data_IF_929175263313
#
_entry.id   IF_929175263313
#
_cell.length_a   1.000
_cell.length_b   1.000
_cell.length_c   1.000
_cell.angle_alpha   90.00
_cell.angle_beta   90.00
_cell.angle_gamma   90.00
#
_symmetry.space_group_name_H-M   'P 1'
#
loop_
_entity.id
_entity.type
_entity.pdbx_description
1 polymer ?
#
# COMPACT_ATOMS: atom_id res chain seq x y z
N UNK A 1 9.14 -15.93 -0.90
CA UNK A 1 10.37 -15.42 0.38
C UNK A 1 10.27 -13.72 1.04
N UNK A 2 10.44 -13.32 2.19
CA UNK A 2 10.21 -12.39 2.84
C UNK A 2 11.29 -12.34 3.49
N UNK A 3 11.82 -10.92 3.48
CA UNK A 3 12.72 -10.10 3.67
C UNK A 3 12.77 -9.24 4.92
N UNK A 4 13.17 -9.21 5.98
CA UNK A 4 13.20 -8.57 7.15
C UNK A 4 14.53 -8.03 7.55
N UNK A 5 14.65 -6.76 7.28
CA UNK A 5 15.48 -6.20 6.89
C UNK A 5 16.19 -4.97 8.29
N UNK A 6 16.85 -5.55 9.15
CA UNK A 6 17.51 -4.09 10.27
C UNK A 6 17.57 -2.82 9.81
N UNK A 7 17.40 -1.73 10.48
CA UNK A 7 17.90 -0.55 10.30
C UNK A 7 19.84 -0.51 10.35
N UNK A 8 19.99 0.64 9.77
CA UNK A 8 22.09 0.56 9.37
C UNK A 8 22.49 1.02 10.55
N UNK A 9 21.51 1.55 11.41
CA UNK A 9 22.72 2.09 12.26
C UNK A 9 22.48 0.61 13.51
N UNK A 10 21.45 -0.18 14.04
CA UNK A 10 21.66 -1.90 14.24
C UNK A 10 22.69 -2.64 13.71
N UNK A 11 22.75 -2.65 12.28
CA UNK A 11 23.87 -3.43 11.73
C UNK A 11 25.08 -3.23 11.97
N UNK A 12 25.18 -1.59 12.29
CA UNK A 12 26.89 -1.23 12.23
C UNK A 12 26.98 -1.48 13.59
N UNK A 13 26.32 -1.42 14.68
CA UNK A 13 26.64 -1.53 15.96
C UNK A 13 26.62 -3.12 16.47
N UNK A 14 25.56 -3.89 15.68
CA UNK A 14 25.93 -5.39 16.11
C UNK A 14 27.52 -5.97 15.08
N UNK A 15 27.62 -5.41 14.00
CA UNK A 15 28.87 -6.22 13.39
C UNK A 15 30.25 -5.17 13.63
N UNK A 16 30.03 -4.16 13.77
CA UNK A 16 31.29 -3.62 14.05
C UNK A 16 31.59 -3.11 15.59
N UNK A 17 30.32 -2.57 15.77
CA UNK A 17 29.96 -1.93 17.60
C UNK A 17 30.50 -3.19 18.43
N UNK A 18 30.21 -4.74 17.86
CA UNK A 18 30.42 -5.86 18.88
C UNK A 18 29.36 -6.37 19.34
N UNK A 19 28.30 -5.48 19.67
CA UNK A 19 27.22 -5.74 20.29
C UNK A 19 26.20 -6.97 19.69
N UNK A 20 26.60 -8.71 20.15
CA UNK A 20 25.57 -9.67 19.39
C UNK A 20 24.47 -9.34 20.14
N UNK A 21 24.27 -9.09 21.19
CA UNK A 21 22.57 -9.01 21.70
C UNK A 21 21.67 -8.12 20.34
N UNK A 22 22.01 -7.38 19.41
CA UNK A 22 21.36 -6.65 18.38
C UNK A 22 20.83 -7.78 17.30
N UNK A 23 21.78 -8.79 17.29
CA UNK A 23 21.41 -9.93 16.67
C UNK A 23 20.95 -10.80 17.19
N UNK A 24 20.42 -11.07 18.37
CA UNK A 24 19.38 -11.75 19.32
C UNK A 24 17.97 -11.05 18.78
N UNK A 25 18.03 -9.62 19.26
CA UNK A 25 16.76 -8.87 18.81
C UNK A 25 16.76 -8.97 17.74
N UNK A 26 16.97 -9.02 16.37
CA UNK A 26 16.64 -9.59 15.20
C UNK A 26 16.17 -10.56 15.13
N UNK A 27 16.39 -11.87 15.21
CA UNK A 27 16.02 -13.04 15.33
C UNK A 27 14.51 -13.05 16.35
N UNK A 28 14.55 -12.21 17.69
CA UNK A 28 13.32 -12.19 17.98
C UNK A 28 12.60 -11.58 17.42
N UNK A 29 12.70 -10.36 16.73
CA UNK A 29 11.53 -9.58 16.00
C UNK A 29 11.02 -10.19 14.96
N UNK A 30 11.91 -11.17 14.20
CA UNK A 30 11.80 -11.85 12.78
C UNK A 30 11.07 -12.87 13.58
N UNK A 31 11.08 -13.69 14.70
CA UNK A 31 10.14 -14.45 14.86
C UNK A 31 8.73 -14.45 15.26
N UNK A 32 8.87 -13.16 15.65
CA UNK A 32 7.71 -12.57 16.16
C UNK A 32 6.48 -12.07 15.39
N UNK A 33 7.31 -11.43 14.16
CA UNK A 33 6.30 -11.20 12.78
C UNK A 33 6.25 -12.03 12.08
N UNK A 34 6.77 -13.37 12.19
CA UNK A 34 6.16 -14.70 11.61
C UNK A 34 5.46 -15.57 12.21
N UNK A 35 5.25 -15.23 13.69
CA UNK A 35 4.31 -15.72 14.61
C UNK A 35 2.94 -14.87 14.52
N UNK A 36 3.09 -13.48 14.11
CA UNK A 36 1.91 -12.75 13.94
C UNK A 36 1.36 -13.27 12.50
N UNK A 37 2.41 -12.91 11.56
CA UNK A 37 1.88 -13.46 10.44
C UNK A 37 1.18 -14.78 9.71
N UNK A 38 1.58 -16.02 10.75
CA UNK A 38 1.12 -16.82 10.76
C UNK A 38 -0.61 -17.42 11.34
N UNK A 39 -0.76 -16.51 12.43
CA UNK A 39 -2.23 -16.20 12.73
C UNK A 39 -2.70 -15.77 11.84
N UNK A 40 -2.60 -14.77 11.50
CA UNK A 40 -3.58 -13.92 10.61
C UNK A 40 -3.36 -14.47 9.19
N UNK A 41 -2.59 -15.23 8.50
CA UNK A 41 -2.48 -15.76 7.23
C UNK A 41 -2.76 -17.27 6.71
N UNK A 42 -2.12 -18.13 7.63
CA UNK A 42 -2.14 -19.51 7.76
C UNK A 42 -3.54 -20.01 7.75
N UNK A 43 -4.15 -20.85 6.21
CA UNK A 43 -5.41 -20.88 5.94
C UNK A 43 -5.42 -22.06 4.78
N UNK A 44 -6.26 -22.95 5.21
CA UNK A 44 -6.76 -24.24 4.02
C UNK A 44 -7.87 -23.86 3.25
N UNK A 45 -8.19 -24.54 2.20
CA UNK A 45 -9.55 -24.54 1.81
C UNK A 45 -9.80 -25.77 2.12
N UNK A 46 -11.60 -25.76 2.35
CA UNK A 46 -11.77 -26.42 2.76
C UNK A 46 -13.12 -26.90 1.96
N UNK A 47 -13.67 -27.72 1.33
CA UNK A 47 -14.58 -28.20 0.32
C UNK A 47 -16.05 -28.72 1.78
N UNK A 48 -17.38 -28.18 1.69
CA UNK A 48 -18.42 -29.33 2.01
C UNK A 48 -18.96 -29.54 1.49
N UNK A 49 -20.36 -30.34 1.65
CA UNK A 49 -21.17 -30.66 0.89
C UNK A 49 -21.84 -29.53 -0.06
N UNK A 50 -22.60 -30.20 -1.07
CA UNK A 50 -22.98 -29.40 -2.25
C UNK A 50 -21.81 -28.84 -2.76
N UNK A 51 -20.42 -28.71 -2.61
CA UNK A 51 -19.49 -28.26 -3.27
C UNK A 51 -18.94 -26.16 -3.00
N UNK A 52 -19.89 -26.31 -1.78
CA UNK A 52 -19.40 -25.25 -1.07
C UNK A 52 -18.11 -25.16 -0.32
N UNK A 53 -17.29 -23.81 -0.80
CA UNK A 53 -15.98 -23.69 -0.12
C UNK A 53 -15.66 -22.46 0.62
N UNK A 54 -14.48 -23.04 1.82
CA UNK A 54 -14.53 -21.89 2.71
C UNK A 54 -12.88 -21.89 3.22
N UNK A 55 -12.86 -20.76 4.01
CA UNK A 55 -11.32 -20.89 4.35
C UNK A 55 -11.46 -21.18 5.87
N UNK A 56 -10.62 -22.13 6.48
CA UNK A 56 -10.29 -22.52 7.76
C UNK A 56 -8.52 -21.98 7.93
N UNK A 57 -8.87 -21.33 9.44
CA UNK A 57 -7.63 -20.83 9.72
C UNK A 57 -6.91 -21.91 10.24
N UNK A 58 -5.52 -22.20 10.20
CA UNK A 58 -4.85 -23.90 10.97
C UNK A 58 -3.92 -22.81 11.67
N UNK A 59 -3.63 -21.46 11.79
CA UNK A 59 -2.44 -20.87 12.60
C UNK A 59 -1.07 -21.66 12.91
N UNK A 60 -0.64 -22.54 11.23
CA UNK A 60 0.59 -23.08 11.56
C UNK A 60 1.09 -22.66 9.91
N UNK A 61 2.44 -22.59 10.22
CA UNK A 61 3.42 -22.59 8.57
C UNK A 61 4.47 -22.94 8.85
N UNK A 62 5.53 -23.22 7.89
CA UNK A 62 6.95 -23.87 8.14
C UNK A 62 7.86 -22.70 7.14
N UNK A 63 8.35 -22.13 8.30
CA UNK A 63 9.47 -20.95 7.58
C UNK A 63 11.11 -21.84 7.87
N UNK A 64 11.48 -21.80 6.72
CA UNK A 64 13.37 -21.56 6.42
C UNK A 64 13.58 -20.30 6.48
N UNK A 65 14.12 -19.70 7.79
CA UNK A 65 15.07 -18.42 7.92
C UNK A 65 17.09 -18.51 8.13
N UNK A 66 17.12 -17.91 7.04
CA UNK A 66 18.13 -17.69 6.69
C UNK A 66 18.83 -16.19 6.81
N UNK A 67 20.08 -15.74 7.83
CA UNK A 67 20.32 -14.59 8.35
C UNK A 67 21.61 -14.28 7.51
N UNK A 68 21.45 -13.37 6.89
CA UNK A 68 22.75 -12.71 6.28
C UNK A 68 23.27 -11.28 6.68
N UNK A 69 24.25 -10.65 6.74
CA UNK A 69 25.08 -9.75 7.10
C UNK A 69 25.73 -8.68 7.05
N UNK A 70 25.59 -8.73 5.37
CA UNK A 70 25.81 -7.71 3.85
C UNK A 70 24.57 -7.62 2.97
N UNK A 71 24.58 -6.75 2.53
CA UNK A 71 24.37 -5.92 1.15
C UNK A 71 24.67 -6.72 0.38
N UNK A 72 24.02 -6.48 -1.11
CA UNK A 72 24.87 -7.14 -2.44
C UNK A 72 26.08 -6.20 -2.59
N UNK A 73 26.23 -4.88 -1.89
CA UNK A 73 27.65 -4.59 -2.22
C UNK A 73 28.68 -4.08 -1.18
N UNK A 74 28.08 -5.36 -0.37
CA UNK A 74 28.90 -6.30 0.91
C UNK A 74 28.79 -5.00 2.16
N UNK A 75 27.77 -3.97 1.98
CA UNK A 75 27.76 -3.39 3.25
C UNK A 75 26.90 -3.87 4.27
N UNK A 76 27.46 -3.37 5.46
CA UNK A 76 27.15 -3.97 6.83
C UNK A 76 25.44 -3.83 6.74
N UNK A 77 24.86 -4.77 7.04
CA UNK A 77 23.29 -5.33 6.48
C UNK A 77 22.19 -6.54 7.30
N UNK A 78 22.37 -6.23 8.15
CA UNK A 78 21.59 -7.90 8.85
C UNK A 78 20.21 -7.57 8.59
N UNK A 79 19.89 -8.91 7.56
CA UNK A 79 18.63 -8.93 7.25
C UNK A 79 18.52 -10.47 7.21
N UNK A 80 17.26 -11.20 7.47
CA UNK A 80 16.94 -12.20 7.18
C UNK A 80 16.21 -12.57 5.91
N UNK A 81 16.23 -13.59 5.41
CA UNK A 81 15.17 -14.09 4.58
C UNK A 81 14.24 -15.59 4.92
N UNK A 82 12.82 -15.55 5.17
CA UNK A 82 12.19 -16.38 5.67
C UNK A 82 11.42 -17.14 4.59
N UNK A 83 11.85 -18.59 4.12
CA UNK A 83 11.36 -18.86 3.12
C UNK A 83 10.19 -20.06 3.74
N UNK A 84 8.63 -19.36 3.39
CA UNK A 84 7.53 -19.67 3.60
C UNK A 84 7.22 -21.23 2.72
N UNK A 85 7.36 -22.28 3.41
CA UNK A 85 6.63 -23.58 2.17
C UNK A 85 5.18 -23.45 1.75
N UNK A 86 4.90 -23.84 0.87
CA UNK A 86 3.32 -23.83 0.36
C UNK A 86 2.57 -25.33 1.39
N UNK A 87 2.89 -24.92 2.56
CA UNK A 87 2.10 -26.12 3.55
C UNK A 87 1.67 -25.68 5.19
N UNK A 88 0.68 -26.04 5.43
CA UNK A 88 0.17 -26.12 6.91
C UNK A 88 -0.30 -27.28 7.48
N UNK A 89 -0.93 -27.60 8.60
CA UNK A 89 -1.53 -28.50 8.90
C UNK A 89 -2.76 -28.22 9.45
N UNK A 90 -3.77 -29.31 8.99
CA UNK A 90 -5.81 -28.65 9.31
C UNK A 90 -5.45 -29.33 10.50
N UNK A 91 -6.78 -28.66 10.96
CA UNK A 91 -7.38 -29.10 12.48
C UNK A 91 -7.34 -30.95 12.64
N UNK A 92 -7.11 -31.95 11.67
CA UNK A 92 -7.19 -33.46 11.73
C UNK A 92 -5.89 -33.69 12.35
N UNK A 93 -4.69 -32.07 11.88
CA UNK A 93 -3.09 -32.92 12.02
C UNK A 93 -2.67 -33.39 10.42
N UNK A 94 -3.40 -33.25 9.50
CA UNK A 94 -2.90 -34.10 8.25
C UNK A 94 -2.43 -32.14 7.30
N UNK A 95 -1.33 -32.81 6.39
CA UNK A 95 -0.33 -31.37 6.11
C UNK A 95 -1.30 -31.49 4.49
N UNK A 96 -1.40 -29.94 4.43
CA UNK A 96 -2.57 -29.79 3.39
C UNK A 96 -1.50 -28.31 2.53
N UNK A 97 -1.94 -28.34 1.66
CA UNK A 97 -1.30 -26.89 0.83
C UNK A 97 -2.34 -25.24 1.13
N UNK A 98 -1.26 -24.16 1.41
CA UNK A 98 -1.95 -23.12 1.84
C UNK A 98 -2.91 -22.43 1.33
N UNK A 99 -4.00 -21.61 1.54
CA UNK A 99 -5.15 -21.75 0.45
C UNK A 99 -4.64 -20.73 -0.68
N UNK A 100 -5.48 -20.78 -1.99
CA UNK A 100 -5.19 -19.74 -2.68
C UNK A 100 -7.13 -19.45 -2.83
N UNK A 101 -6.60 -18.29 -3.81
CA UNK A 101 -8.13 -17.15 -3.58
C UNK A 101 -9.21 -18.05 -4.35
N UNK A 102 -10.36 -17.45 -3.46
CA UNK A 102 -11.88 -18.17 -4.12
C UNK A 102 -12.43 -16.89 -4.83
N UNK A 103 -13.06 -17.51 -6.14
CA UNK A 103 -14.41 -16.50 -6.53
C UNK A 103 -15.11 -17.15 -6.10
N UNK A 104 -16.48 -16.02 -5.64
CA UNK A 104 -17.59 -16.18 -5.20
C UNK A 104 -18.31 -15.25 -5.68
N UNK A 105 -19.83 -15.49 -5.55
CA UNK A 105 -20.83 -14.17 -6.00
C UNK A 105 -20.61 -13.45 -4.75
N UNK A 106 -19.90 -12.12 -5.58
CA UNK A 106 -19.83 -10.86 -4.79
C UNK A 106 -18.12 -10.49 -4.77
N UNK A 107 -17.40 -11.40 -5.60
CA UNK A 107 -16.15 -11.15 -5.62
C UNK A 107 -15.14 -12.17 -5.03
N UNK A 108 -13.84 -12.08 -4.90
CA UNK A 108 -12.82 -12.27 -4.75
C UNK A 108 -12.28 -12.46 -3.34
N UNK A 109 -12.23 -13.68 -2.52
CA UNK A 109 -11.70 -13.94 -1.17
C UNK A 109 -10.12 -14.34 -1.61
N UNK A 110 -9.16 -13.23 -0.91
CA UNK A 110 -7.99 -13.37 -1.06
C UNK A 110 -7.07 -15.17 -0.32
N UNK A 111 -6.27 -15.82 -1.28
CA UNK A 111 -5.97 -16.88 0.04
C UNK A 111 -4.65 -15.88 0.44
N UNK A 112 -3.35 -17.46 1.13
CA UNK A 112 -2.81 -16.84 1.94
C UNK A 112 -1.66 -16.10 1.07
N UNK A 113 -1.08 -16.72 0.19
CA UNK A 113 -0.11 -15.74 -0.68
C UNK A 113 -0.68 -14.45 -1.31
N UNK A 114 -1.88 -13.62 -1.54
CA UNK A 114 -2.47 -12.81 -1.92
C UNK A 114 -2.06 -11.58 -0.56
N UNK A 115 -3.02 -12.16 0.75
CA UNK A 115 -2.73 -11.18 1.84
C UNK A 115 -1.42 -11.13 2.57
N UNK A 116 -0.28 -12.34 1.95
CA UNK A 116 0.98 -11.57 2.18
C UNK A 116 1.41 -10.33 1.50
N UNK A 117 1.30 -11.10 0.81
CA UNK A 117 1.74 -9.78 -0.96
C UNK A 117 1.14 -8.11 -0.10
N UNK A 118 -0.61 -8.63 -0.22
CA UNK A 118 -1.00 -7.14 0.19
C UNK A 118 -0.84 -6.69 1.56
N UNK A 119 -0.53 -7.10 2.97
CA UNK A 119 0.01 -6.34 3.79
C UNK A 119 1.43 -7.06 4.08
N UNK A 120 2.37 -7.11 3.14
CA UNK A 120 3.60 -7.38 3.29
C UNK A 120 4.58 -6.30 4.27
N UNK A 121 3.64 -4.89 4.27
CA UNK A 121 4.43 -3.75 4.67
C UNK A 121 4.17 -3.48 6.45
N UNK A 122 2.94 -3.65 6.65
CA UNK A 122 1.93 -4.33 7.93
C UNK A 122 3.03 -5.55 8.78
N UNK A 123 3.37 -6.03 8.17
CA UNK A 123 4.20 -7.17 8.55
C UNK A 123 5.88 -6.64 8.99
N UNK A 124 6.21 -5.82 8.32
CA UNK A 124 7.37 -5.17 7.94
C UNK A 124 7.06 -4.23 9.33
N UNK A 125 6.15 -3.71 9.79
CA UNK A 125 6.24 -2.80 10.46
C UNK A 125 6.25 -3.49 11.86
N UNK A 126 5.62 -4.74 11.90
CA UNK A 126 5.09 -5.22 13.56
C UNK A 126 7.06 -5.87 13.51
N UNK A 127 7.68 -6.66 12.79
CA UNK A 127 9.20 -6.85 12.67
C UNK A 127 9.95 -5.36 13.55
N UNK A 128 10.01 -4.25 13.02
CA UNK A 128 10.33 -2.61 13.15
C UNK A 128 10.12 -2.51 14.40
N UNK A 129 8.75 -2.66 14.59
CA UNK A 129 8.14 -2.28 15.89
C UNK A 129 8.77 -3.25 17.28
N UNK A 130 9.13 -4.35 16.78
CA UNK A 130 9.49 -5.25 18.11
C UNK A 130 11.13 -5.23 18.15
N UNK A 131 11.50 -4.72 16.84
CA UNK A 131 13.25 -4.54 16.95
C UNK A 131 13.46 -3.46 17.78
N UNK A 132 12.69 -2.76 17.34
CA UNK A 132 12.61 -1.41 18.28
C UNK A 132 12.66 -1.08 19.39
N UNK A 133 11.78 -2.05 20.34
CA UNK A 133 11.32 -2.87 21.53
C UNK A 133 12.61 -2.73 22.23
N UNK A 134 13.29 -4.07 21.51
CA UNK A 134 14.12 -4.74 22.08
C UNK A 134 15.77 -4.37 22.19
N UNK A 135 15.97 -3.29 21.13
CA UNK A 135 17.03 -2.23 20.72
C UNK A 135 16.74 -1.93 22.46
N UNK A 136 15.49 -1.19 22.60
CA UNK A 136 15.42 -0.18 23.62
C UNK A 136 15.76 -0.81 25.32
N UNK A 137 15.36 -2.03 25.43
CA UNK A 137 15.35 -2.97 26.29
C UNK A 137 17.10 -3.18 26.69
N UNK A 138 17.86 -3.13 25.38
CA UNK A 138 19.37 -3.20 25.85
C UNK A 138 19.59 -1.76 26.37
N UNK A 139 19.02 -0.74 26.23
CA UNK A 139 19.61 0.33 26.24
C UNK A 139 19.46 1.50 25.65
N UNK A 140 19.30 1.30 24.43
CA UNK A 140 19.39 2.22 23.42
C UNK A 140 17.90 2.96 23.35
N UNK A 141 18.30 4.26 22.75
CA UNK A 141 17.80 5.15 22.07
C UNK A 141 16.92 4.97 20.27
N UNK A 142 15.84 4.65 20.47
CA UNK A 142 15.02 4.72 18.90
C UNK A 142 14.57 6.26 18.49
N UNK A 143 14.48 6.42 17.32
CA UNK A 143 13.66 7.24 16.34
C UNK A 143 13.17 6.92 14.98
N UNK A 144 11.97 7.39 14.99
CA UNK A 144 11.36 7.41 13.75
C UNK A 144 11.91 7.86 12.33
N UNK A 145 11.94 6.91 11.53
CA UNK A 145 12.40 8.19 10.22
C UNK A 145 11.54 7.38 9.48
N UNK A 146 10.27 7.26 9.24
CA UNK A 146 9.23 7.27 8.54
C UNK A 146 8.96 6.13 8.23
N UNK A 147 8.06 5.58 7.73
CA UNK A 147 7.41 4.44 6.57
C UNK A 147 7.43 3.02 7.95
N UNK A 148 7.22 3.44 9.43
CA UNK A 148 7.17 2.55 10.14
C UNK A 148 8.19 2.09 10.34
N UNK A 149 9.47 2.76 9.66
CA UNK A 149 11.50 2.35 10.44
C UNK A 149 11.72 3.15 11.70
N UNK A 150 12.32 2.90 12.50
CA UNK A 150 13.63 3.42 12.77
C UNK A 150 15.04 3.26 12.96
N UNK A 151 15.48 3.78 13.46
CA UNK A 151 17.49 4.15 13.77
C UNK A 151 17.62 3.79 15.09
N UNK A 152 18.38 3.35 15.52
CA UNK A 152 18.87 3.87 16.88
C UNK A 152 19.52 5.23 16.92
N UNK A 153 19.47 6.08 17.65
CA UNK A 153 20.11 6.97 18.11
C UNK A 153 21.40 7.10 18.47
N UNK A 154 22.05 7.71 18.03
CA UNK A 154 23.58 8.13 18.14
C UNK A 154 24.97 7.89 17.76
N UNK A 155 23.96 6.91 16.61
CA UNK A 155 25.33 6.42 15.64
C UNK A 155 25.23 7.92 14.54
N UNK A 156 26.62 7.92 14.32
CA UNK A 156 26.90 9.14 13.65
C UNK A 156 26.63 9.10 11.98
N UNK A 157 25.64 9.96 11.25
CA UNK A 157 24.91 9.94 10.21
C UNK A 157 26.13 9.55 8.86
N UNK A 158 27.32 10.27 8.81
CA UNK A 158 28.47 10.13 8.17
C UNK A 158 28.69 8.03 7.96
N UNK A 159 28.34 8.14 8.87
CA UNK A 159 28.57 6.21 9.16
C UNK A 159 27.78 5.43 8.05
N UNK A 160 26.55 5.97 8.86
CA UNK A 160 25.32 5.37 7.74
C UNK A 160 25.31 5.29 6.79
N UNK A 161 25.49 6.74 6.28
CA UNK A 161 25.89 7.13 5.00
C UNK A 161 26.88 6.24 3.81
N UNK A 162 28.14 6.23 4.44
CA UNK A 162 29.16 5.13 4.23
C UNK A 162 29.31 4.04 3.92
N UNK A 163 27.96 3.63 5.29
CA UNK A 163 27.67 2.35 4.79
C UNK A 163 26.21 1.79 3.93
N UNK A 164 25.97 2.83 2.72
CA UNK A 164 24.36 2.57 2.26
C UNK A 164 24.91 2.80 1.26
N UNK A 165 25.59 2.22 0.56
CA UNK A 165 26.36 1.86 -0.83
C UNK A 165 25.21 2.01 -1.84
N UNK A 166 24.57 0.97 -1.47
CA UNK A 166 23.37 0.15 -2.58
C UNK A 166 22.01 1.27 -2.69
N UNK A 167 22.06 2.17 -1.48
CA UNK A 167 20.89 3.29 -1.41
C UNK A 167 21.42 4.34 -2.31
N UNK A 168 22.21 4.90 -2.18
CA UNK A 168 22.75 5.60 -3.00
C UNK A 168 22.73 5.28 -4.79
N UNK A 169 23.44 4.45 -5.13
CA UNK A 169 23.58 3.59 -6.23
C UNK A 169 22.31 3.96 -6.75
N UNK A 170 20.83 3.22 -5.85
CA UNK A 170 19.20 3.26 -6.34
C UNK A 170 19.20 4.79 -6.44
N UNK A 171 19.39 5.45 -5.44
CA UNK A 171 18.90 6.93 -5.25
C UNK A 171 19.50 8.14 -6.63
N UNK A 172 20.67 7.79 -6.94
CA UNK A 172 21.56 8.42 -7.87
C UNK A 172 20.91 7.89 -9.10
N UNK A 173 20.51 6.46 -9.74
CA UNK A 173 19.99 6.46 -10.83
C UNK A 173 18.93 6.74 -10.82
N UNK A 174 17.83 6.86 -9.82
CA UNK A 174 16.53 7.34 -9.94
C UNK A 174 16.70 8.78 -10.44
N UNK A 175 17.62 9.45 -10.08
CA UNK A 175 17.66 11.20 -10.70
C UNK A 175 17.96 11.09 -11.62
N UNK A 176 18.83 9.91 -12.14
CA UNK A 176 19.49 9.99 -13.82
C UNK A 176 18.03 9.62 -14.52
N UNK A 177 17.04 9.16 -13.90
CA UNK A 177 15.58 8.75 -14.84
C UNK A 177 14.88 9.72 -14.73
N UNK A 178 15.21 11.09 -14.05
CA UNK A 178 14.08 11.73 -14.29
C UNK A 178 12.77 11.88 -13.21
N UNK A 179 12.82 11.11 -12.38
CA UNK A 179 11.01 10.81 -11.95
C UNK A 179 11.39 10.04 -10.24
N UNK A 180 10.86 10.99 -9.55
CA UNK A 180 11.22 10.15 -8.02
C UNK A 180 9.86 9.54 -7.83
N UNK A 181 9.59 8.67 -8.50
CA UNK A 181 8.04 7.41 -8.08
C UNK A 181 8.53 6.24 -7.73
N UNK A 182 7.83 5.30 -7.10
CA UNK A 182 8.37 4.24 -6.46
C UNK A 182 8.43 3.09 -7.82
N UNK A 183 7.72 3.18 -8.75
CA UNK A 183 8.15 2.95 -9.86
C UNK A 183 9.46 2.61 -10.94
N UNK A 184 9.76 3.94 -10.30
CA UNK A 184 11.20 4.43 -10.93
C UNK A 184 12.33 3.96 -10.30
N UNK A 185 12.40 3.74 -8.74
CA UNK A 185 12.86 3.37 -7.94
C UNK A 185 13.23 1.67 -8.00
N UNK A 186 12.02 1.13 -8.62
CA UNK A 186 11.86 -0.38 -8.90
C UNK A 186 12.72 -0.86 -10.37
N UNK A 187 12.97 0.33 -11.11
CA UNK A 187 13.37 0.46 -12.05
C UNK A 187 15.16 0.00 -11.94
N UNK A 188 14.97 1.02 -10.88
CA UNK A 188 17.02 1.67 -10.87
C UNK A 188 17.20 0.78 -9.65
N UNK A 189 16.24 0.06 -8.77
CA UNK A 189 17.10 -1.52 -7.92
C UNK A 189 17.62 -2.44 -9.08
N UNK A 190 16.88 -2.86 -10.31
CA UNK A 190 16.93 -3.71 -11.33
C UNK A 190 18.12 -3.22 -11.84
N UNK A 191 18.49 -2.46 -12.19
CA UNK A 191 19.36 -1.54 -13.45
C UNK A 191 20.13 -1.59 -12.83
N UNK A 192 20.66 -0.97 -11.57
CA UNK A 192 22.31 -1.15 -10.83
C UNK A 192 22.58 -2.31 -10.20
N UNK A 193 21.49 -3.43 -10.13
CA UNK A 193 21.93 -4.83 -9.69
C UNK A 193 22.84 -5.84 -10.66
N UNK A 194 24.55 -5.30 -9.71
CA UNK A 194 25.16 -6.15 -10.04
C UNK A 194 25.08 -7.73 -9.65
N UNK A 195 26.26 -8.64 -9.96
CA UNK A 195 25.85 -10.20 -9.52
C UNK A 195 27.35 -9.97 -8.00
N UNK A 196 27.01 -10.75 -7.30
CA UNK A 196 27.28 -10.74 -5.95
C UNK A 196 28.99 -11.44 -5.81
N UNK A 197 29.51 -10.57 -5.56
CA UNK A 197 31.49 -10.81 -5.09
C UNK A 197 30.91 -11.61 -3.87
N UNK A 198 32.08 -12.45 -3.60
CA UNK A 198 32.12 -13.40 -2.57
C UNK A 198 33.33 -12.35 -1.91
N UNK A 199 33.06 -12.07 -0.45
CA UNK A 199 34.49 -11.54 0.50
C UNK A 199 34.64 -12.67 1.30
N UNK A 200 35.50 -12.84 2.36
CA UNK A 200 35.71 -14.04 3.17
C UNK A 200 35.21 -12.91 4.66
N UNK A 201 34.68 -13.15 5.36
CA UNK A 201 34.29 -12.24 6.92
C UNK A 201 35.53 -11.60 7.40
N UNK A 202 36.51 -11.93 6.94
CA UNK A 202 37.90 -11.13 7.78
C UNK A 202 37.92 -10.15 6.44
N UNK A 203 37.83 -10.37 5.42
CA UNK A 203 37.97 -9.29 4.48
C UNK A 203 37.21 -7.86 4.73
N UNK A 204 35.74 -8.73 5.09
CA UNK A 204 34.59 -7.61 5.09
C UNK A 204 34.77 -7.15 6.61
N UNK A 205 35.02 -7.24 7.70
CA UNK A 205 35.59 -6.58 9.02
C UNK A 205 36.95 -5.61 8.56
N UNK A 206 37.81 -6.03 8.37
CA UNK A 206 38.50 -4.62 7.84
C UNK A 206 38.27 -3.53 6.80
N UNK A 207 37.36 -4.16 6.35
CA UNK A 207 36.63 -2.77 5.31
C UNK A 207 36.04 -1.80 6.10
N UNK A 208 34.67 -2.61 6.76
CA UNK A 208 34.11 -1.84 7.21
C UNK A 208 34.69 -1.42 8.64
N UNK A 209 35.38 -1.78 9.18
CA UNK A 209 36.16 -1.21 10.42
C UNK A 209 37.11 0.10 9.67
N UNK A 210 37.59 -0.17 8.52
CA UNK A 210 38.49 1.30 8.00
C UNK A 210 37.30 2.45 7.64
N UNK A 211 35.74 1.84 6.90
CA UNK A 211 34.86 2.98 6.95
C UNK A 211 34.47 3.35 7.90
N UNK A 212 34.78 2.82 9.24
CA UNK A 212 34.07 3.35 10.52
C UNK A 212 35.40 4.58 10.99
N UNK A 213 36.74 4.33 10.38
CA UNK A 213 37.89 4.85 11.40
C UNK A 213 38.37 6.32 9.89
N UNK A 214 37.69 5.94 8.88
CA UNK A 214 38.03 7.07 7.74
C UNK A 214 36.75 8.04 7.49
N UNK A 215 35.52 7.98 8.98
CA UNK A 215 34.20 8.64 8.93
C UNK A 215 35.10 9.68 9.98
N UNK A 216 36.45 9.22 10.95
CA UNK A 216 36.87 10.22 12.30
C UNK A 216 36.37 9.27 13.44
N UNK A 217 35.68 8.27 13.27
CA UNK A 217 35.24 7.38 14.65
C UNK A 217 36.12 6.31 14.81
N UNK A 218 35.93 5.92 16.27
CA UNK A 218 36.51 4.43 16.33
C UNK A 218 35.26 3.19 16.47
N UNK A 219 35.49 2.42 16.14
CA UNK A 219 34.08 0.86 15.96
C UNK A 219 34.11 0.58 17.68
N UNK A 220 35.13 0.59 18.76
CA UNK A 220 35.10 0.48 19.78
C UNK A 220 34.44 1.05 20.91
N UNK A 221 34.13 2.76 20.20
CA UNK A 221 33.15 3.37 21.01
C UNK A 221 31.70 3.43 20.48
N UNK A 222 31.55 2.63 19.31
CA UNK A 222 29.81 3.43 19.10
C UNK A 222 29.07 2.93 19.68
N UNK A 223 29.29 1.77 20.42
CA UNK A 223 28.25 1.11 21.19
C UNK A 223 27.84 2.03 22.84
N UNK A 224 29.16 2.40 23.23
CA UNK A 224 29.21 3.35 24.15
C UNK A 224 28.18 4.95 23.88
N UNK A 225 28.49 5.21 22.83
CA UNK A 225 28.08 6.51 21.99
C UNK A 225 26.84 6.32 21.78
N UNK A 226 26.47 5.81 21.49
CA UNK A 226 24.86 5.38 21.33
C UNK A 226 23.85 5.08 22.61
N UNK A 227 24.89 4.44 23.35
CA UNK A 227 24.05 4.35 24.77
C UNK A 227 23.72 5.63 25.47
N UNK A 228 25.33 6.40 25.38
CA UNK A 228 24.74 7.69 25.93
C UNK A 228 23.94 8.33 25.45
N UNK A 229 23.05 8.27 24.46
CA UNK A 229 22.05 9.16 23.74
C UNK A 229 20.95 8.92 24.83
N UNK A 230 20.31 9.77 25.48
CA UNK A 230 18.79 9.28 25.91
C UNK A 230 18.09 10.05 25.29
N UNK A 231 17.11 10.30 24.56
CA UNK A 231 16.18 10.85 23.71
C UNK A 231 14.99 10.06 24.48
N UNK A 232 14.04 11.68 25.32
CA UNK A 232 12.60 11.14 25.92
C UNK A 232 11.71 10.19 24.89
N UNK A 233 11.30 9.07 25.24
CA UNK A 233 10.51 8.39 25.12
C UNK A 233 9.18 9.07 25.06
N UNK A 234 8.96 9.61 23.97
CA UNK A 234 7.22 10.24 23.99
C UNK A 234 6.75 9.56 23.01
N UNK A 235 5.79 8.34 24.20
CA UNK A 235 4.87 7.71 23.90
C UNK A 235 3.46 8.61 23.59
N UNK A 236 2.99 8.81 22.62
CA UNK A 236 1.77 9.61 21.92
C UNK A 236 0.65 9.44 23.21
N UNK A 237 -0.22 10.05 23.86
CA UNK A 237 -1.31 10.26 24.41
C UNK A 237 -2.06 9.36 23.80
N UNK A 238 -2.74 8.70 24.38
CA UNK A 238 -4.08 7.92 23.96
C UNK A 238 -5.00 8.49 22.91
N UNK A 239 -5.48 9.75 23.11
CA UNK A 239 -6.17 10.68 22.39
C UNK A 239 -5.81 11.04 20.81
N UNK A 240 -4.46 11.13 20.78
CA UNK A 240 -3.32 11.31 19.64
C UNK A 240 -3.20 10.16 18.66
N UNK A 241 -2.89 9.03 19.04
CA UNK A 241 -2.83 7.98 18.74
C UNK A 241 -4.40 7.05 18.06
N UNK A 242 -5.48 7.80 18.63
CA UNK A 242 -6.60 7.71 18.13
C UNK A 242 -6.91 8.61 16.69
N UNK A 243 -6.54 9.86 16.44
CA UNK A 243 -6.83 10.90 15.99
C UNK A 243 -5.83 10.48 14.82
N UNK A 244 -4.70 9.94 15.09
CA UNK A 244 -3.67 9.43 14.18
C UNK A 244 -4.40 7.73 12.95
N UNK A 245 -5.50 7.26 13.61
CA UNK A 245 -5.94 6.21 13.03
C UNK A 245 -7.21 6.86 12.25
N UNK A 246 -7.90 7.94 13.05
CA UNK A 246 -8.75 8.14 12.49
C UNK A 246 -8.87 9.33 11.04
N UNK A 247 -7.43 10.05 11.15
CA UNK A 247 -6.77 10.43 9.93
C UNK A 247 -6.20 9.68 8.55
N UNK A 248 -6.12 8.29 9.27
CA UNK A 248 -5.33 7.18 8.71
C UNK A 248 -6.75 6.03 7.78
N UNK A 249 -8.35 6.77 8.60
CA UNK A 249 -9.37 6.11 8.00
C UNK A 249 -10.04 7.16 7.35
N UNK A 250 -10.03 8.33 7.00
CA UNK A 250 -10.04 9.66 6.45
C UNK A 250 -9.36 9.22 4.79
N UNK A 251 -8.19 9.19 5.06
CA UNK A 251 -7.07 9.02 4.17
C UNK A 251 -7.50 6.86 2.99
N UNK A 252 -7.89 6.49 3.59
CA UNK A 252 -8.81 4.75 3.11
C UNK A 252 -10.16 5.28 2.60
N UNK A 253 -10.45 5.77 3.44
CA UNK A 253 -12.10 6.23 3.28
C UNK A 253 -12.43 6.95 1.69
N UNK A 254 -11.42 7.58 1.34
CA UNK A 254 -11.33 8.56 0.05
C UNK A 254 -11.13 7.33 -1.06
N UNK A 255 -10.91 6.29 -1.23
CA UNK A 255 -10.32 5.69 -1.95
C UNK A 255 -11.89 3.64 -1.78
N UNK A 256 -11.68 3.29 -0.62
CA UNK A 256 -12.94 2.29 -0.08
C UNK A 256 -13.53 3.02 0.56
N UNK A 257 -14.53 1.98 1.23
CA UNK A 257 -15.77 2.03 2.18
C UNK A 257 -15.07 0.74 2.90
N UNK A 258 -14.40 -0.10 2.35
CA UNK A 258 -14.06 -1.40 3.06
C UNK A 258 -12.54 -1.24 3.19
N UNK A 259 -12.52 -1.12 4.39
CA UNK A 259 -10.97 -0.67 5.30
C UNK A 259 -10.27 -1.90 5.81
N UNK A 260 -9.40 -2.28 5.52
CA UNK A 260 -8.29 -3.18 6.54
C UNK A 260 -7.57 -2.83 7.63
N UNK A 261 -8.05 -3.03 8.63
CA UNK A 261 -7.00 -3.30 9.75
C UNK A 261 -5.16 -2.95 10.12
N UNK A 262 -4.70 -3.73 9.08
CA UNK A 262 -3.19 -3.82 8.79
C UNK A 262 -2.86 -2.98 8.14
N UNK A 263 -4.00 -2.25 6.77
CA UNK A 263 -3.88 -0.48 6.38
C UNK A 263 -3.77 0.39 7.44
N UNK A 264 -4.66 0.64 7.89
CA UNK A 264 -4.73 1.46 8.85
C UNK A 264 -3.26 1.75 10.07
N UNK A 265 -3.03 0.44 10.68
CA UNK A 265 -1.77 0.10 11.46
C UNK A 265 -0.90 0.48 10.64
N UNK A 266 -0.67 0.44 9.53
CA UNK A 266 0.75 0.79 8.52
C UNK A 266 0.43 2.67 8.31
N UNK A 267 -0.27 3.13 8.06
CA UNK A 267 -0.75 4.18 8.19
C UNK A 267 -0.03 4.84 9.08
N UNK A 268 -0.83 4.91 10.16
CA UNK A 268 -0.48 5.50 11.63
C UNK A 268 0.68 5.29 12.09
N UNK A 269 1.32 4.38 11.86
CA UNK A 269 2.57 3.43 12.11
C UNK A 269 3.59 4.50 11.00
N UNK A 270 2.93 4.49 9.97
CA UNK A 270 4.04 5.52 9.18
C UNK A 270 4.13 6.92 9.52
N UNK A 271 2.84 7.54 9.34
CA UNK A 271 2.52 9.13 10.49
C UNK A 271 3.55 9.12 11.25
N UNK A 272 3.64 8.12 12.92
CA UNK A 272 4.43 8.58 13.51
C UNK A 272 6.23 8.64 13.37
N UNK A 273 6.30 7.77 12.65
CA UNK A 273 7.51 7.42 12.13
C UNK A 273 8.19 8.45 11.81
N UNK A 274 7.35 9.32 10.63
CA UNK A 274 7.71 10.40 10.18
C UNK A 274 7.75 11.78 11.14
N UNK A 275 7.08 11.75 11.77
CA UNK A 275 7.25 12.57 13.10
C UNK A 275 8.83 12.31 13.72
N UNK A 276 9.06 11.05 13.66
CA UNK A 276 10.29 11.03 14.37
C UNK A 276 9.88 9.69 15.97
N UNK A 277 8.50 9.43 16.01
CA UNK A 277 8.23 8.89 16.98
C UNK A 277 8.32 7.61 16.43
N UNK A 278 8.32 6.55 17.23
CA UNK A 278 8.77 4.83 17.26
C UNK A 278 7.55 4.48 17.75
N UNK A 279 6.56 3.96 17.65
CA UNK A 279 5.17 3.76 18.19
C UNK A 279 4.94 1.92 18.22
N UNK A 280 4.88 1.27 18.79
CA UNK A 280 4.78 -0.24 18.92
C UNK A 280 3.28 -0.49 18.11
N UNK A 281 3.47 -1.51 16.90
CA UNK A 281 2.30 -1.68 16.20
C UNK A 281 1.29 -2.15 17.02
N UNK A 282 1.56 -2.68 18.24
CA UNK A 282 0.78 -3.66 19.16
C UNK A 282 -0.62 -2.70 19.48
N UNK A 283 0.23 -1.31 19.77
CA UNK A 283 -0.35 -0.94 21.03
C UNK A 283 -0.98 -0.06 19.90
N UNK A 284 -0.94 0.31 18.39
CA UNK A 284 -1.52 0.98 17.78
C UNK A 284 -2.86 0.23 17.25
N UNK A 285 -2.59 -1.43 17.71
CA UNK A 285 -3.97 -2.07 17.32
C UNK A 285 -4.71 -2.28 18.64
N UNK A 286 -4.08 -1.84 19.57
CA UNK A 286 -5.05 -2.08 20.74
C UNK A 286 -6.03 -0.91 20.96
N UNK A 287 -5.36 0.13 20.42
CA UNK A 287 -6.44 1.34 20.29
C UNK A 287 -7.47 1.42 19.30
N UNK A 288 -6.94 0.53 18.39
CA UNK A 288 -8.33 0.16 17.17
C UNK A 288 -8.99 -1.04 17.96
N UNK A 289 -9.00 -1.53 17.95
CA UNK A 289 -9.41 -2.76 19.03
C UNK A 289 -10.66 -2.29 19.93
N UNK A 290 -10.04 -1.09 20.56
CA UNK A 290 -10.55 -0.13 21.82
C UNK A 290 -11.74 0.63 20.53
N UNK A 291 -11.50 1.03 19.85
CA UNK A 291 -12.89 1.80 18.89
C UNK A 291 -13.26 0.94 18.07
N UNK A 292 -12.99 -0.35 17.82
CA UNK A 292 -14.06 -1.38 17.00
C UNK A 292 -15.15 -1.85 18.44
N UNK A 293 -14.40 -1.79 19.21
CA UNK A 293 -15.70 -2.59 20.76
C UNK A 293 -16.90 -0.99 21.06
N UNK A 294 -16.23 0.30 20.85
CA UNK A 294 -17.00 1.08 20.70
C UNK A 294 -17.26 1.48 20.11
N UNK A 295 -17.75 1.18 18.58
CA UNK A 295 -18.19 1.30 17.15
C UNK A 295 -17.53 2.22 16.50
N UNK A 296 -16.48 2.49 16.90
CA UNK A 296 -16.10 3.77 15.88
C UNK A 296 -15.41 3.25 14.25
N UNK A 297 -15.50 2.11 14.41
CA UNK A 297 -15.19 0.71 13.74
C UNK A 297 -16.32 0.01 13.55
N UNK A 298 -17.03 -0.18 12.26
CA UNK A 298 -17.82 -1.26 12.62
C UNK A 298 -17.08 -2.38 11.75
N UNK A 299 -17.42 -3.81 11.99
CA UNK A 299 -16.93 -4.69 11.21
C UNK A 299 -17.93 -4.53 10.22
N UNK A 300 -17.40 -5.48 8.77
CA UNK A 300 -18.65 -6.02 7.68
C UNK A 300 -18.00 -7.57 7.79
N UNK A 301 -18.88 -8.37 6.88
CA UNK A 301 -19.47 -9.94 6.46
C UNK A 301 -18.13 -10.19 6.16
N UNK A 302 -17.11 -9.56 5.25
CA UNK A 302 -15.82 -10.68 5.64
C UNK A 302 -14.96 -9.81 6.09
N UNK A 303 -14.28 -11.14 6.64
CA UNK A 303 -13.18 -10.74 8.07
C UNK A 303 -12.20 -10.46 7.83
N UNK A 304 -11.84 -9.01 8.72
CA UNK A 304 -10.76 -8.46 9.43
C UNK A 304 -11.13 -6.62 7.86
N UNK A 305 -12.20 -6.86 7.36
CA UNK A 305 -12.49 -5.71 6.79
C UNK A 305 -13.44 -5.01 7.87
N UNK A 306 -13.19 -3.37 8.11
CA UNK A 306 -14.65 -2.52 8.61
C UNK A 306 -14.83 -1.87 7.73
N UNK A 307 -15.96 -0.85 8.43
CA UNK A 307 -16.12 0.51 8.05
C UNK A 307 -15.86 1.95 8.99
N UNK A 308 -16.68 2.69 9.03
CA UNK A 308 -17.02 3.56 9.70
C UNK A 308 -19.00 4.66 9.73
N UNK A 309 -19.42 4.66 10.87
CA UNK A 309 -20.91 4.85 10.27
C UNK A 309 -20.35 6.40 9.51
N UNK A 310 -19.79 7.37 9.68
CA UNK A 310 -19.21 8.23 8.74
C UNK A 310 -19.07 7.78 7.07
N UNK A 311 -19.02 6.84 6.75
CA UNK A 311 -19.02 6.09 5.26
C UNK A 311 -20.11 5.27 4.98
N UNK A 312 -20.41 4.97 5.84
CA UNK A 312 -22.24 4.52 5.62
C UNK A 312 -23.11 5.41 5.49
N UNK A 313 -23.02 6.75 6.08
CA UNK A 313 -23.87 8.09 5.84
C UNK A 313 -23.47 8.35 4.78
N UNK A 314 -22.33 8.78 4.35
CA UNK A 314 -21.81 9.02 2.94
C UNK A 314 -21.92 8.42 1.78
N UNK A 315 -22.54 7.03 1.76
CA UNK A 315 -22.79 5.92 0.96
C UNK A 315 -24.32 6.07 1.12
N UNK A 316 -25.09 6.44 2.01
CA UNK A 316 -26.64 6.43 2.18
C UNK A 316 -26.97 7.44 1.20
N UNK A 317 -26.15 8.67 1.55
CA UNK A 317 -26.50 10.47 1.26
C UNK A 317 -26.11 10.42 -0.08
N UNK A 318 -25.11 9.46 -0.86
CA UNK A 318 -25.25 9.87 -2.18
C UNK A 318 -26.30 8.88 -3.11
N UNK A 319 -27.08 7.57 -2.37
CA UNK A 319 -27.91 7.08 -2.72
C UNK A 319 -29.46 7.71 -2.75
N UNK A 320 -29.60 8.43 -1.62
CA UNK A 320 -30.84 9.32 -1.55
C UNK A 320 -30.42 10.64 -2.49
N UNK A 321 -29.46 10.99 -2.95
CA UNK A 321 -29.11 11.95 -3.49
C UNK A 321 -29.30 11.63 -5.52
N UNK A 322 -29.26 10.45 -5.53
CA UNK A 322 -29.54 9.56 -7.01
C UNK A 322 -30.78 9.53 -7.17
N UNK A 323 -31.62 9.06 -5.74
CA UNK A 323 -33.08 8.67 -5.82
C UNK A 323 -34.46 10.11 -5.78
N UNK A 324 -33.37 11.14 -4.78
CA UNK A 324 -34.76 12.64 -5.26
C UNK A 324 -34.25 13.40 -5.83
N UNK A 325 -33.70 13.25 -7.02
CA UNK A 325 -33.18 14.33 -7.99
C UNK A 325 -34.21 13.60 -9.60
N UNK A 326 -34.98 12.57 -9.34
CA UNK A 326 -35.58 12.40 -10.62
C UNK A 326 -36.07 13.11 -11.67
N UNK A 327 -36.33 14.53 -11.00
CA UNK A 327 -37.11 15.84 -11.40
C UNK A 327 -36.62 16.46 -12.42
N UNK A 328 -35.36 17.30 -12.62
CA UNK A 328 -35.16 18.52 -13.05
C UNK A 328 -33.87 18.78 -14.21
N UNK A 329 -32.84 18.02 -14.63
CA UNK A 329 -32.35 18.17 -15.61
C UNK A 329 -32.44 17.36 -16.86
N UNK A 330 -33.04 17.62 -18.13
CA UNK A 330 -32.89 16.63 -18.91
C UNK A 330 -31.93 17.24 -19.80
N UNK A 331 -30.46 16.08 -20.07
CA UNK A 331 -29.70 16.61 -21.14
C UNK A 331 -30.30 15.86 -22.47
N UNK A 332 -31.28 16.94 -22.97
CA UNK A 332 -31.92 16.51 -24.50
C UNK A 332 -31.22 16.36 -25.51
N UNK A 333 -31.05 15.28 -26.19
CA UNK A 333 -30.09 15.47 -27.45
C UNK A 333 -31.44 15.17 -28.54
N UNK A 334 -31.07 16.10 -29.76
CA UNK A 334 -32.24 15.85 -29.91
C UNK A 334 -32.02 14.34 -31.02
N UNK A 335 -33.31 13.79 -31.41
CA UNK A 335 -32.84 12.36 -31.83
C UNK A 335 -32.37 12.54 -33.37
N UNK A 336 -32.28 13.59 -34.25
CA UNK A 336 -31.22 13.92 -35.05
C UNK A 336 -30.30 13.72 -34.92
N UNK A 337 -29.21 13.76 -33.88
CA UNK A 337 -28.22 13.80 -34.03
C UNK A 337 -27.42 12.17 -33.05
N UNK A 338 -28.13 11.42 -32.93
CA UNK A 338 -28.04 9.90 -32.87
C UNK A 338 -28.12 9.50 -34.12
N UNK A 339 -29.34 10.12 -35.09
CA UNK A 339 -29.40 9.52 -36.59
C UNK A 339 -27.91 9.86 -37.72
N UNK A 340 -27.48 10.79 -37.16
CA UNK A 340 -26.39 12.04 -38.31
C UNK A 340 -24.93 11.14 -37.50
N UNK A 341 -24.73 10.20 -36.78
CA UNK A 341 -23.59 9.87 -36.53
C UNK A 341 -23.22 8.21 -36.63
N UNK A 342 -22.63 7.95 -36.74
CA UNK A 342 -22.04 6.28 -37.36
C UNK A 342 -21.89 5.55 -36.35
N UNK A 343 -23.09 5.42 -35.61
CA UNK A 343 -22.62 4.96 -34.02
C UNK A 343 -23.22 3.07 -34.64
N UNK A 344 -22.26 2.37 -34.05
CA UNK A 344 -22.43 0.55 -33.74
C UNK A 344 -24.31 0.61 -33.48
N UNK A 345 -25.42 -0.35 -34.59
CA UNK A 345 -26.57 -0.50 -33.49
C UNK A 345 -26.53 -1.24 -32.14
N UNK A 346 -25.34 -1.99 -31.84
CA UNK A 346 -25.78 -2.46 -30.62
C UNK A 346 -24.83 -1.29 -29.71
N UNK A 347 -24.47 -0.23 -30.06
CA UNK A 347 -24.39 1.04 -29.02
C UNK A 347 -25.54 2.19 -28.81
N UNK A 348 -26.42 2.79 -30.45
CA UNK A 348 -27.20 3.18 -30.51
C UNK A 348 -28.69 2.88 -29.32
N UNK A 349 -28.78 1.73 -28.98
CA UNK A 349 -30.15 1.86 -28.21
C UNK A 349 -29.71 2.15 -27.05
N UNK A 350 -28.23 2.17 -26.45
CA UNK A 350 -27.70 2.20 -24.88
C UNK A 350 -27.84 3.87 -25.37
N UNK A 351 -26.94 4.53 -26.05
CA UNK A 351 -27.18 5.77 -25.85
C UNK A 351 -28.33 6.60 -26.21
N UNK A 352 -29.07 5.94 -26.92
CA UNK A 352 -30.69 6.51 -27.04
C UNK A 352 -31.56 6.94 -25.63
N UNK A 353 -31.02 5.37 -24.70
CA UNK A 353 -31.49 5.22 -23.37
C UNK A 353 -31.16 6.37 -22.58
N UNK A 354 -29.27 6.42 -22.26
CA UNK A 354 -29.20 7.75 -21.76
C UNK A 354 -28.98 8.99 -21.81
N UNK A 355 -29.52 9.24 -23.21
CA UNK A 355 -29.98 11.09 -23.48
C UNK A 355 -31.23 11.35 -23.49
N UNK A 356 -31.99 10.08 -23.87
CA UNK A 356 -33.63 10.40 -23.18
C UNK A 356 -34.37 10.33 -21.86
N UNK A 357 -33.42 9.66 -21.25
CA UNK A 357 -33.47 9.57 -19.50
C UNK A 357 -33.64 10.42 -18.76
N UNK A 358 -34.94 10.93 -17.92
CA UNK A 358 -34.69 12.01 -17.62
C UNK A 358 -34.14 11.50 -15.77
N UNK A 359 -33.34 11.17 -15.96
CA UNK A 359 -32.18 10.26 -15.04
C UNK A 359 -31.11 11.22 -14.84
N UNK A 360 -30.30 11.72 -13.81
CA UNK A 360 -29.24 12.46 -13.68
C UNK A 360 -28.14 11.08 -14.08
N UNK A 361 -28.48 10.21 -13.22
CA UNK A 361 -27.38 9.73 -13.14
C UNK A 361 -27.54 8.35 -13.69
N UNK A 362 -26.63 7.51 -14.58
CA UNK A 362 -26.69 5.98 -15.59
C UNK A 362 -25.37 5.42 -14.49
N UNK A 363 -25.71 4.19 -14.43
CA UNK A 363 -24.86 3.04 -14.81
C UNK A 363 -25.06 1.93 -15.13
N UNK A 364 -23.74 2.15 -16.20
CA UNK A 364 -23.76 1.81 -17.33
C UNK A 364 -22.73 0.47 -17.23
N UNK A 365 -23.13 -1.17 -17.04
CA UNK A 365 -22.42 -2.62 -16.92
C UNK A 365 -21.92 -2.99 -18.62
N UNK A 366 -20.11 -2.47 -18.96
CA UNK A 366 -19.72 -3.30 -19.81
C UNK A 366 -19.32 -4.26 -20.01
N UNK A 367 -19.69 -5.56 -20.77
CA UNK A 367 -19.22 -6.60 -20.79
C UNK A 367 -17.99 -6.51 -22.03
N UNK A 368 -16.70 -6.48 -21.98
CA UNK A 368 -15.96 -5.93 -22.66
C UNK A 368 -15.05 -4.39 -22.74
N UNK A 369 -14.86 -4.39 -24.03
CA UNK A 369 -14.20 -3.07 -24.20
C UNK A 369 -15.05 -1.84 -24.69
N UNK A 370 -14.98 -0.96 -23.18
CA UNK A 370 -16.43 0.17 -22.89
C UNK A 370 -15.98 1.45 -23.75
N UNK A 371 -14.55 1.03 -24.47
CA UNK A 371 -13.89 2.25 -25.39
C UNK A 371 -14.97 2.48 -26.37
N UNK A 372 -15.36 1.91 -27.32
CA UNK A 372 -16.18 2.34 -27.92
C UNK A 372 -17.37 2.91 -27.51
N UNK A 373 -18.02 2.96 -26.04
CA UNK A 373 -19.28 3.53 -25.78
C UNK A 373 -18.84 5.29 -25.20
N UNK A 374 -17.60 5.35 -24.33
CA UNK A 374 -17.06 6.21 -23.63
C UNK A 374 -17.13 7.43 -25.41
N UNK A 375 -16.59 6.98 -26.22
CA UNK A 375 -15.83 7.24 -27.79
C UNK A 375 -17.61 8.22 -28.10
N UNK A 376 -18.59 7.39 -28.27
CA UNK A 376 -19.63 7.64 -28.57
C UNK A 376 -20.53 8.86 -27.88
N UNK A 377 -20.27 8.47 -26.51
CA UNK A 377 -20.47 9.36 -25.29
C UNK A 377 -20.19 10.84 -25.62
N UNK A 378 -18.85 11.00 -26.20
CA UNK A 378 -18.29 12.11 -26.20
C UNK A 378 -18.51 12.83 -27.39
N UNK A 379 -18.82 11.72 -29.10
CA UNK A 379 -18.81 12.56 -30.04
C UNK A 379 -20.43 13.37 -29.59
N UNK A 380 -20.96 12.41 -29.33
CA UNK A 380 -22.98 12.77 -29.43
C UNK A 380 -23.00 14.03 -28.12
N UNK A 381 -21.68 14.40 -27.29
CA UNK A 381 -22.00 15.00 -26.42
C UNK A 381 -21.52 16.50 -26.87
N UNK A 382 -20.19 16.38 -28.09
CA UNK A 382 -19.89 17.27 -28.47
C UNK A 382 -20.53 17.81 -29.54
N UNK A 383 -21.26 17.14 -30.16
CA UNK A 383 -22.03 17.73 -31.52
C UNK A 383 -23.58 17.96 -30.79
N UNK A 384 -23.74 17.88 -29.66
CA UNK A 384 -25.30 18.56 -28.65
C UNK A 384 -24.94 19.72 -28.06
N UNK A 385 -23.66 20.36 -28.24
CA UNK A 385 -23.11 21.42 -27.77
C UNK A 385 -22.67 21.06 -25.85
N UNK A 386 -22.72 20.00 -25.71
CA UNK A 386 -22.65 19.48 -24.15
C UNK A 386 -20.80 19.16 -24.05
N UNK A 387 -20.44 19.61 -22.87
CA UNK A 387 -19.09 19.91 -22.51
C UNK A 387 -19.50 18.46 -22.05
N UNK A 388 -18.11 17.32 -22.11
CA UNK A 388 -18.12 16.02 -21.71
C UNK A 388 -16.57 16.02 -21.06
N UNK A 389 -16.47 15.72 -19.70
CA UNK A 389 -15.70 16.08 -18.47
C UNK A 389 -15.46 14.36 -18.35
N UNK A 390 -14.31 13.88 -18.45
CA UNK A 390 -13.64 12.19 -17.79
C UNK A 390 -12.98 12.51 -16.53
N UNK A 391 -13.64 12.30 -15.24
CA UNK A 391 -13.61 11.88 -14.11
C UNK A 391 -12.85 10.44 -13.40
N UNK A 392 -11.64 10.68 -13.02
CA UNK A 392 -10.84 9.18 -12.45
C UNK A 392 -10.49 9.12 -11.69
N UNK A 393 -10.63 8.53 -10.35
CA UNK A 393 -10.24 8.25 -8.95
C UNK A 393 -9.11 8.86 -8.70
N UNK A 394 -8.39 8.19 -9.60
CA UNK A 394 -6.69 8.12 -9.37
C UNK A 394 -6.31 9.28 -9.86
N UNK A 395 -5.17 9.73 -9.70
CA UNK A 395 -3.60 11.06 -10.56
C UNK A 395 -2.76 9.73 -11.65
N UNK A 396 -3.04 8.66 -11.01
CA UNK A 396 -2.32 8.09 -12.19
C UNK A 396 -3.27 7.33 -13.48
N UNK A 397 -4.37 7.45 -13.38
CA UNK A 397 -5.37 6.93 -14.40
C UNK A 397 -5.70 8.19 -14.79
N UNK A 398 -5.07 9.32 -14.59
CA UNK A 398 -5.37 10.91 -15.37
C UNK A 398 -4.04 11.19 -16.34
N UNK A 399 -2.55 10.53 -15.84
CA UNK A 399 -1.35 10.57 -16.16
C UNK A 399 -1.12 9.43 -17.52
N UNK A 400 -1.32 8.34 -17.08
CA UNK A 400 -1.42 7.03 -17.88
C UNK A 400 -1.80 7.30 -19.07
N UNK A 401 -2.72 8.27 -19.68
CA UNK A 401 -3.45 8.75 -21.00
C UNK A 401 -2.25 9.24 -21.61
N UNK A 402 -1.44 9.92 -20.84
CA UNK A 402 -0.23 10.88 -21.39
C UNK A 402 1.15 10.02 -22.11
N UNK A 403 1.29 8.79 -21.34
CA UNK A 403 2.20 7.92 -21.57
C UNK A 403 2.38 6.88 -22.89
N UNK A 404 1.00 6.04 -22.72
CA UNK A 404 1.28 4.60 -23.33
C UNK A 404 0.75 4.89 -24.36
N UNK A 405 1.53 5.05 -25.15
CA UNK A 405 2.31 5.08 -26.49
C UNK A 405 3.59 3.56 -27.17
N UNK A 406 3.44 2.63 -25.78
CA UNK A 406 4.20 1.49 -26.07
C UNK A 406 4.33 0.80 -25.18
N UNK A 407 2.93 0.61 -24.18
CA UNK A 407 2.51 -0.64 -23.81
C UNK A 407 0.88 -1.01 -23.49
N UNK A 408 0.75 -2.08 -24.16
CA UNK A 408 -0.61 -2.47 -24.45
C UNK A 408 -1.82 -2.80 -22.97
N UNK A 409 -1.57 -1.81 -22.67
CA UNK A 409 -2.55 -1.49 -21.55
C UNK A 409 -4.23 -1.54 -21.92
N UNK A 410 -5.02 -2.37 -21.72
CA UNK A 410 -6.10 -2.53 -22.08
C UNK A 410 -7.21 -1.68 -20.69
N UNK A 411 -6.83 -0.51 -20.23
CA UNK A 411 -7.55 -0.55 -19.02
C UNK A 411 -8.57 0.67 -20.22
N UNK A 412 -9.97 0.98 -19.40
CA UNK A 412 -10.60 2.09 -20.03
C UNK A 412 -9.84 4.02 -19.72
N UNK A 413 -9.29 3.81 -18.30
CA UNK A 413 -8.57 5.10 -18.18
C UNK A 413 -7.42 5.28 -19.25
N UNK A 414 -6.60 4.82 -19.32
CA UNK A 414 -5.59 4.95 -20.51
C UNK A 414 -5.77 5.59 -22.21
N UNK A 415 -6.48 4.89 -22.39
CA UNK A 415 -7.41 4.91 -23.69
C UNK A 415 -8.54 6.32 -23.84
N UNK A 416 -9.18 6.45 -22.58
CA UNK A 416 -10.40 7.46 -22.66
C UNK A 416 -9.53 8.46 -22.28
N UNK A 417 -8.18 8.39 -21.84
CA UNK A 417 -7.51 9.61 -21.46
C UNK A 417 -6.94 10.37 -22.70
N UNK A 418 -6.54 9.53 -23.70
CA UNK A 418 -6.57 10.07 -25.17
C UNK A 418 -7.38 11.45 -26.07
N UNK A 419 -8.93 10.69 -25.58
CA UNK A 419 -9.95 11.25 -26.28
C UNK A 419 -9.98 12.76 -25.77
N UNK A 420 -9.72 12.96 -24.29
CA UNK A 420 -9.63 14.01 -23.69
C UNK A 420 -8.68 15.42 -23.49
N UNK A 421 -9.23 16.13 -23.79
CA UNK A 421 -7.94 17.75 -23.35
C UNK A 421 -7.37 17.44 -22.02
N UNK A 422 -6.56 17.82 -21.67
CA UNK A 422 -6.09 17.97 -20.28
C UNK A 422 -6.64 18.98 -19.63
N UNK A 423 -7.55 19.77 -20.30
CA UNK A 423 -8.76 20.47 -19.07
C UNK A 423 -9.90 19.79 -19.50
N UNK A 424 -10.19 18.82 -20.04
CA UNK A 424 -11.68 18.07 -19.39
C UNK A 424 -10.96 16.84 -19.07
N UNK A 425 -10.02 16.70 -17.94
CA UNK A 425 -9.89 15.43 -17.35
C UNK A 425 -9.35 15.89 -16.00
N UNK A 426 -10.40 15.41 -14.94
CA UNK A 426 -9.75 15.74 -13.65
C UNK A 426 -10.29 14.42 -13.13
N UNK A 427 -9.33 14.38 -11.37
CA UNK A 427 -9.66 13.71 -10.22
C UNK A 427 -11.45 13.96 -9.65
N UNK A 428 -11.55 13.06 -9.14
CA UNK A 428 -12.38 13.05 -8.40
C UNK A 428 -12.15 14.47 -7.14
N UNK A 429 -11.54 14.61 -6.74
CA UNK A 429 -10.67 15.71 -5.55
C UNK A 429 -10.25 17.22 -6.74
N UNK A 430 -9.82 16.37 -7.70
CA UNK A 430 -9.69 18.12 -8.52
C UNK A 430 -10.79 18.65 -9.04
N UNK A 431 -12.23 17.80 -9.19
CA UNK A 431 -13.25 18.37 -8.92
C UNK A 431 -13.77 18.67 -8.55
N UNK A 432 -14.22 18.69 -7.17
CA UNK A 432 -14.70 18.97 -6.01
C UNK A 432 -13.79 20.30 -5.78
N UNK A 433 -12.73 20.33 -5.89
CA UNK A 433 -12.10 21.73 -5.69
C UNK A 433 -11.87 22.92 -6.63
N UNK A 434 -12.51 22.15 -8.16
CA UNK A 434 -12.41 23.34 -9.10
C UNK A 434 -13.56 24.60 -8.81
N UNK A 435 -13.34 25.70 -9.20
CA UNK A 435 -13.63 26.91 -9.00
C UNK A 435 -15.21 27.12 -9.81
N UNK A 436 -14.82 26.27 -10.65
CA UNK A 436 -15.69 26.45 -11.92
C UNK A 436 -16.65 25.44 -11.97
N UNK A 437 -17.94 26.22 -11.56
CA UNK A 437 -19.40 25.21 -11.29
C UNK A 437 -20.04 24.68 -12.05
N UNK A 438 -20.10 23.07 -11.93
CA UNK A 438 -20.93 22.12 -12.89
C UNK A 438 -22.67 22.82 -13.76
N UNK A 439 -22.80 22.67 -14.69
CA UNK A 439 -24.13 23.34 -15.14
C UNK A 439 -25.03 22.21 -15.95
N UNK A 440 -25.97 22.41 -15.92
CA UNK A 440 -26.73 21.47 -17.01
C UNK A 440 -26.29 21.55 -18.80
N UNK A 441 -25.15 21.87 -18.83
CA UNK A 441 -24.27 21.71 -20.47
C UNK A 441 -23.07 20.87 -20.09
N UNK A 442 -22.93 19.93 -18.64
CA UNK A 442 -22.07 19.06 -18.42
C UNK A 442 -22.04 17.73 -18.58
N UNK A 443 -21.20 16.96 -18.86
CA UNK A 443 -21.74 15.35 -18.84
C UNK A 443 -20.62 15.19 -18.11
N UNK A 444 -20.84 14.35 -17.09
CA UNK A 444 -19.25 13.42 -16.60
C UNK A 444 -19.30 12.31 -17.10
N UNK A 445 -18.50 11.83 -17.34
CA UNK A 445 -18.40 10.32 -17.14
C UNK A 445 -17.32 10.10 -16.30
N UNK A 446 -17.54 9.30 -15.31
CA UNK A 446 -16.89 8.96 -14.00
C UNK A 446 -16.54 7.18 -14.57
N UNK A 447 -15.20 6.97 -14.51
CA UNK A 447 -14.31 5.55 -14.86
C UNK A 447 -14.15 5.02 -13.32
N UNK A 448 -14.66 3.94 -12.72
CA UNK A 448 -14.74 3.34 -11.83
C UNK A 448 -13.25 2.14 -12.15
N UNK A 449 -12.51 2.46 -13.30
CA UNK A 449 -11.73 1.13 -13.29
C UNK A 449 -10.42 1.11 -12.26
#
# INVERSE_FOLDING_TARGET
>A
DLTFSAPKSLSVLALIGGDSRLIEAHNNAVKFALTELEKDVAQVKVTHEKGVQEYENTDSMLFAVVRHKTSRENDMQVHSHALAANMTRDKEGDLRALSTSLKQKGGVINGTGERIYNFQKYYGILYQSQLAKEAETLGYSTRGVGNGQFEISGVPQPILDASSTRKQQIDQRTLDLGFDSRAAKDVANLDTRKSKTYQSSDSLNKQWQSTVKEQGYDPAELVTMAQQVKEAQNTPPLGETQAAISRAIDHLGQYSTALHLEKIIELTASEFTKGGVQLNALDIKKVADAMIKQGDLIGLSQKGQYTTKGLIDNEQALIDSTQGRAHHMRTHVESNTLNKLAIPESQQRILTELYHSTKQFHVVNVHGSSQGIAQQLLNVGNHSGKRVQLVSQSVKAKTEGMESVQRKSQTLSAWVGQLFSPEQRHTTHSLLQSDTPLTNKDILLIDDA
#
